data_IF_518598581116
#
_entry.id   IF_518598581116
#
_cell.length_a   1.000
_cell.length_b   1.000
_cell.length_c   1.000
_cell.angle_alpha   90.00
_cell.angle_beta   90.00
_cell.angle_gamma   90.00
#
_symmetry.space_group_name_H-M   'P 1'
#
loop_
_entity.id
_entity.type
_entity.pdbx_description
1 polymer ?
#
# COMPACT_ATOMS: atom_id res chain seq x y z
N UNK A 1 -31.24 -4.36 53.28
CA UNK A 1 -30.09 -3.36 52.97
C UNK A 1 -28.42 -3.43 52.19
N UNK A 2 -27.73 -4.21 53.47
CA UNK A 2 -26.32 -4.46 53.16
C UNK A 2 -26.28 -5.26 52.03
N UNK A 3 -27.36 -6.40 51.63
CA UNK A 3 -27.07 -7.38 50.40
C UNK A 3 -26.84 -6.61 49.31
N UNK A 4 -27.85 -5.30 49.08
CA UNK A 4 -27.74 -4.99 47.62
C UNK A 4 -26.96 -4.02 47.51
N UNK A 5 -25.78 -3.31 48.27
CA UNK A 5 -24.59 -2.64 47.99
C UNK A 5 -23.18 -3.57 47.67
N UNK A 6 -23.75 -5.07 47.56
CA UNK A 6 -22.71 -5.54 47.58
C UNK A 6 -22.80 -6.19 45.67
N UNK A 7 -23.87 -6.28 45.07
CA UNK A 7 -24.18 -6.27 43.32
C UNK A 7 -24.12 -5.06 43.06
N UNK A 8 -24.17 -3.83 43.16
CA UNK A 8 -23.60 -2.98 42.48
C UNK A 8 -22.41 -2.60 42.39
N UNK A 9 -21.45 -3.11 43.20
CA UNK A 9 -20.09 -3.09 42.98
C UNK A 9 -19.32 -3.90 42.27
N UNK A 10 -20.06 -5.39 41.95
CA UNK A 10 -19.56 -6.17 41.17
C UNK A 10 -20.15 -5.94 39.51
N UNK A 11 -21.36 -4.98 39.34
CA UNK A 11 -21.71 -4.40 37.43
C UNK A 11 -20.85 -3.68 37.38
N UNK A 12 -20.11 -2.61 38.61
CA UNK A 12 -19.00 -2.02 37.96
C UNK A 12 -17.89 -2.28 37.26
N UNK A 13 -17.73 -3.37 37.99
CA UNK A 13 -16.02 -4.01 37.94
C UNK A 13 -16.20 -4.63 36.29
N UNK A 14 -17.23 -4.58 35.90
CA UNK A 14 -16.63 -5.77 34.31
C UNK A 14 -17.17 -4.82 33.14
N UNK A 15 -16.64 -3.20 33.29
CA UNK A 15 -17.14 -2.51 32.34
C UNK A 15 -15.72 -1.64 32.00
N UNK A 16 -14.92 -2.17 33.22
CA UNK A 16 -13.39 -1.82 33.15
C UNK A 16 -12.42 -2.11 32.07
N UNK A 17 -12.75 -3.04 31.45
CA UNK A 17 -11.41 -4.16 30.42
C UNK A 17 -11.22 -3.75 29.18
N UNK A 18 -12.05 -2.55 28.78
CA UNK A 18 -11.83 -1.95 27.03
C UNK A 18 -11.64 -0.78 26.57
N UNK A 19 -9.87 -0.92 27.38
CA UNK A 19 -8.83 0.52 27.31
C UNK A 19 -7.31 -0.18 27.18
N UNK A 20 -7.60 -0.80 25.61
CA UNK A 20 -6.17 -0.30 24.68
C UNK A 20 -6.17 -0.36 23.34
N UNK A 21 -6.91 0.38 22.71
CA UNK A 21 -7.25 0.29 21.08
C UNK A 21 -6.35 1.55 20.87
N UNK A 22 -5.33 1.73 20.17
CA UNK A 22 -4.55 2.34 20.21
C UNK A 22 -5.11 3.51 18.87
N UNK A 23 -4.96 5.09 19.05
CA UNK A 23 -5.27 5.97 18.25
C UNK A 23 -4.50 5.87 16.93
N UNK A 24 -4.23 5.24 16.15
CA UNK A 24 -3.45 4.79 14.99
C UNK A 24 -4.72 4.52 14.06
N UNK A 25 -4.72 5.26 13.01
CA UNK A 25 -5.89 5.35 11.85
C UNK A 25 -5.80 3.46 11.62
N UNK A 26 -7.26 3.34 11.73
CA UNK A 26 -7.53 2.06 11.60
C UNK A 26 -7.30 1.54 10.42
N UNK A 27 -7.18 2.02 9.31
CA UNK A 27 -7.38 1.79 7.76
C UNK A 27 -5.33 1.66 7.34
N UNK A 28 -4.92 0.45 7.01
CA UNK A 28 -3.69 0.77 6.00
C UNK A 28 -4.51 0.90 4.71
N UNK A 29 -3.48 2.23 3.72
CA UNK A 29 -3.82 2.59 2.58
C UNK A 29 -2.81 2.25 2.01
N UNK A 30 -3.16 0.99 0.81
CA UNK A 30 -2.37 0.53 -0.23
C UNK A 30 -2.47 1.57 -1.64
N UNK A 31 -1.53 2.41 -1.97
CA UNK A 31 -1.79 2.54 -3.19
C UNK A 31 -1.43 2.02 -4.54
N UNK A 32 -2.33 1.82 -5.36
CA UNK A 32 -2.18 0.77 -6.45
C UNK A 32 -2.24 1.57 -7.86
N UNK A 33 -0.56 1.51 -8.28
CA UNK A 33 -0.43 2.34 -9.47
C UNK A 33 -0.63 1.89 -10.58
N UNK A 34 -1.51 1.94 -11.57
CA UNK A 34 -1.48 0.80 -12.95
C UNK A 34 -2.51 1.56 -13.86
N UNK A 35 -2.71 1.52 -15.14
CA UNK A 35 -3.72 2.04 -16.09
C UNK A 35 -4.63 1.28 -16.04
N UNK A 36 -5.70 1.92 -15.80
CA UNK A 36 -7.06 1.54 -15.42
C UNK A 36 -7.65 0.78 -16.60
N UNK A 37 -7.23 1.58 -17.37
CA UNK A 37 -8.07 1.26 -19.35
C UNK A 37 -7.46 -0.27 -19.93
N UNK A 38 -6.04 -0.36 -19.70
CA UNK A 38 -5.21 -1.60 -20.32
C UNK A 38 -5.81 -2.54 -19.34
N UNK A 39 -6.07 -3.90 -20.17
CA UNK A 39 -5.75 -5.34 -20.03
C UNK A 39 -5.05 -5.62 -18.49
N UNK A 40 -3.68 -5.28 -18.49
CA UNK A 40 -2.47 -6.07 -17.73
C UNK A 40 -2.58 -4.68 -16.53
N UNK A 41 -3.28 -4.09 -16.25
CA UNK A 41 -3.43 -2.62 -15.68
C UNK A 41 -4.89 -3.52 -14.66
N UNK A 42 -5.94 -3.50 -15.29
CA UNK A 42 -6.75 -4.30 -14.57
C UNK A 42 -6.46 -5.40 -13.88
N UNK A 43 -5.58 -6.13 -14.61
CA UNK A 43 -5.64 -7.42 -13.80
C UNK A 43 -4.26 -7.18 -12.45
N UNK A 44 -3.89 -6.48 -12.42
CA UNK A 44 -3.04 -5.64 -11.30
C UNK A 44 -3.76 -5.08 -10.01
N UNK A 45 -5.11 -4.05 -10.59
CA UNK A 45 -5.84 -3.64 -9.42
C UNK A 45 -6.76 -4.69 -9.26
N UNK A 46 -7.64 -5.61 -9.83
CA UNK A 46 -8.20 -7.35 -9.29
C UNK A 46 -7.45 -8.05 -8.62
N UNK A 47 -6.26 -8.39 -8.84
CA UNK A 47 -5.83 -8.88 -8.32
C UNK A 47 -5.50 -8.58 -6.90
N UNK A 48 -4.74 -7.24 -6.58
CA UNK A 48 -4.53 -6.85 -5.79
C UNK A 48 -6.29 -6.28 -3.87
N UNK A 49 -6.75 -6.25 -5.29
CA UNK A 49 -7.97 -5.95 -4.47
C UNK A 49 -8.32 -7.17 -4.11
N UNK A 50 -8.74 -8.57 -4.74
CA UNK A 50 -8.59 -9.89 -4.24
C UNK A 50 -7.73 -10.37 -3.18
N UNK A 51 -6.49 -10.25 -2.70
CA UNK A 51 -5.78 -10.34 -2.01
C UNK A 51 -6.15 -9.25 -0.64
N UNK A 52 -6.30 -8.27 -0.92
CA UNK A 52 -6.92 -7.39 0.09
C UNK A 52 -7.73 -7.94 1.07
N UNK A 53 -9.04 -8.38 -0.21
CA UNK A 53 -10.36 -8.86 0.76
C UNK A 53 -9.88 -10.36 1.75
N UNK A 54 -8.94 -10.91 0.85
CA UNK A 54 -8.80 -12.10 1.96
C UNK A 54 -8.16 -12.16 2.90
N UNK A 55 -7.12 -11.05 3.12
CA UNK A 55 -6.66 -10.40 4.04
C UNK A 55 -7.56 -9.55 5.27
N UNK A 56 -8.18 -9.21 4.77
CA UNK A 56 -9.18 -8.64 5.76
C UNK A 56 -10.48 -9.41 6.16
N UNK A 57 -10.43 -10.52 5.44
CA UNK A 57 -11.42 -11.91 5.80
C UNK A 57 -11.01 -11.95 7.01
N UNK A 58 -9.56 -12.38 6.78
CA UNK A 58 -9.02 -12.95 7.96
C UNK A 58 -8.79 -12.20 9.26
N UNK A 59 -9.28 -10.83 9.31
CA UNK A 59 -9.08 -10.21 10.62
C UNK A 59 -8.06 -8.64 9.73
N UNK A 60 -7.59 -8.68 8.80
CA UNK A 60 -6.70 -7.42 8.62
C UNK A 60 -4.85 -7.93 9.18
N UNK A 61 -4.36 -6.83 8.87
CA UNK A 61 -2.82 -6.82 9.43
C UNK A 61 -2.76 -5.91 10.71
N UNK A 62 -2.64 -7.29 11.78
CA UNK A 62 -2.33 -6.70 12.93
C UNK A 62 -3.15 -5.70 13.29
N UNK A 63 -4.63 -6.14 12.96
CA UNK A 63 -6.35 -5.90 13.61
C UNK A 63 -6.22 -4.10 12.59
N UNK A 64 -5.58 -4.06 11.65
CA UNK A 64 -5.89 -3.27 11.06
C UNK A 64 -6.86 -3.54 9.59
N UNK A 65 -7.46 -2.68 9.33
CA UNK A 65 -8.33 -3.31 7.79
C UNK A 65 -7.21 -2.49 6.88
N UNK A 66 -7.03 -3.45 5.69
CA UNK A 66 -6.64 -2.43 4.60
C UNK A 66 -7.32 -2.17 3.24
N UNK A 67 -7.04 -1.23 2.57
CA UNK A 67 -7.89 -0.55 1.85
C UNK A 67 -7.08 0.04 0.34
N UNK A 68 -7.41 0.00 -0.57
CA UNK A 68 -6.66 0.19 -1.77
C UNK A 68 -7.15 1.30 -2.15
N UNK A 69 -6.11 2.45 -2.85
CA UNK A 69 -6.46 3.69 -3.08
C UNK A 69 -5.94 3.44 -4.76
N UNK A 70 -6.89 3.67 -5.81
CA UNK A 70 -6.39 3.12 -7.27
C UNK A 70 -5.71 4.61 -8.10
N UNK A 71 -4.43 4.35 -8.35
CA UNK A 71 -3.77 5.51 -8.48
C UNK A 71 -3.80 5.32 -10.88
N UNK A 72 -4.80 5.39 -11.03
CA UNK A 72 -5.01 5.44 -12.59
C UNK A 72 -4.04 6.29 -13.11
N UNK A 73 -2.74 5.66 -13.75
CA UNK A 73 -1.54 6.52 -14.45
C UNK A 73 -2.36 6.74 -16.00
N UNK A 74 -2.75 5.82 -16.70
CA UNK A 74 -3.21 6.67 -17.59
C UNK A 74 -2.03 5.58 -18.48
N UNK A 75 -0.90 5.16 -18.70
CA UNK A 75 0.25 4.84 -19.02
C UNK A 75 1.21 6.35 -19.75
N UNK A 76 0.40 7.11 -18.63
CA UNK A 76 1.57 8.63 -19.08
C UNK A 76 2.35 8.82 -17.38
N UNK A 77 3.76 9.08 -17.94
CA UNK A 77 4.77 9.36 -16.97
C UNK A 77 4.25 11.02 -15.82
N UNK A 78 3.69 11.76 -16.50
CA UNK A 78 2.97 13.07 -16.24
C UNK A 78 1.82 12.50 -15.08
N UNK A 79 0.93 12.03 -15.96
CA UNK A 79 -0.32 11.77 -14.68
C UNK A 79 0.25 10.64 -13.99
N UNK A 80 0.74 9.35 -13.76
CA UNK A 80 1.35 8.73 -12.80
C UNK A 80 2.08 9.69 -11.49
N UNK A 81 2.95 10.36 -11.96
CA UNK A 81 3.63 11.37 -10.85
C UNK A 81 2.83 11.87 -10.25
N UNK A 82 1.65 13.26 -10.83
CA UNK A 82 0.21 13.54 -9.99
C UNK A 82 0.03 12.88 -9.93
N UNK A 83 -0.64 11.70 -9.70
CA UNK A 83 -1.50 10.77 -8.85
C UNK A 83 -0.87 9.94 -8.01
N UNK A 84 0.31 9.67 -8.15
CA UNK A 84 0.80 9.00 -6.92
C UNK A 84 1.26 10.55 -5.83
N UNK A 85 1.30 11.41 -6.39
CA UNK A 85 2.05 12.32 -5.59
C UNK A 85 0.98 12.78 -4.66
N UNK A 86 -0.56 13.08 -5.13
CA UNK A 86 -1.80 12.92 -4.52
C UNK A 86 -2.23 12.34 -3.66
N UNK A 87 -1.90 10.66 -4.12
CA UNK A 87 -2.41 9.45 -3.28
C UNK A 87 -1.74 9.53 -1.53
N UNK A 88 -0.06 10.11 -1.87
CA UNK A 88 0.71 10.36 -0.74
C UNK A 88 0.28 11.21 -0.03
N UNK A 89 -0.30 12.45 -0.37
CA UNK A 89 0.16 13.65 0.17
C UNK A 89 -1.43 13.89 0.73
N UNK A 90 -2.62 13.65 0.13
CA UNK A 90 -4.16 13.21 0.06
C UNK A 90 -4.57 12.59 1.02
N UNK A 91 -4.63 11.34 -0.18
CA UNK A 91 -5.48 10.33 0.54
C UNK A 91 -4.19 9.60 1.81
N UNK A 92 -3.17 9.50 1.77
CA UNK A 92 -2.19 9.28 3.54
C UNK A 92 -1.96 7.87 2.66
N UNK A 93 -1.57 7.30 1.36
CA UNK A 93 -1.50 6.48 1.14
C UNK A 93 -0.04 5.93 2.41
N UNK A 94 -0.05 4.19 2.98
CA UNK A 94 1.17 3.56 3.88
C UNK A 94 2.19 3.47 2.80
N UNK A 95 1.89 2.45 1.99
CA UNK A 95 2.71 1.58 1.19
C UNK A 95 2.14 1.66 -0.68
N UNK A 96 2.98 1.79 -1.94
CA UNK A 96 3.05 1.64 -2.91
C UNK A 96 2.85 0.16 -3.57
N UNK A 97 1.80 -0.48 -4.21
CA UNK A 97 2.12 -1.49 -4.95
C UNK A 97 1.74 -1.58 -6.70
N UNK A 98 2.23 -2.14 -7.44
CA UNK A 98 2.14 -2.21 -9.01
C UNK A 98 3.01 -1.51 -9.29
N UNK A 99 2.63 -0.83 -10.75
CA UNK A 99 3.69 -0.58 -11.54
C UNK A 99 3.77 -1.29 -12.67
N UNK A 100 3.29 -0.73 -13.92
CA UNK A 100 2.85 -2.11 -14.99
C UNK A 100 3.93 -1.06 -16.35
N UNK A 101 3.88 0.15 -16.51
CA UNK A 101 4.81 0.40 -17.16
C UNK A 101 6.25 1.08 -16.98
N UNK A 102 6.89 0.70 -17.83
CA UNK A 102 8.72 0.75 -17.12
C UNK A 102 8.92 2.57 -17.34
N UNK A 103 8.43 3.01 -17.86
CA UNK A 103 8.48 4.70 -18.45
C UNK A 103 7.82 5.39 -17.29
N UNK A 104 6.25 4.80 -16.62
CA UNK A 104 5.85 5.35 -15.65
C UNK A 104 6.36 4.84 -14.09
N UNK A 105 7.16 3.78 -13.98
CA UNK A 105 7.78 3.21 -12.97
C UNK A 105 8.58 4.34 -12.60
N UNK A 106 9.93 4.40 -13.98
CA UNK A 106 11.03 5.14 -13.86
C UNK A 106 10.67 6.53 -13.41
N UNK A 107 9.34 7.37 -13.62
CA UNK A 107 9.12 8.95 -12.85
C UNK A 107 8.44 8.58 -12.17
N UNK A 108 7.67 7.66 -11.85
CA UNK A 108 7.15 7.83 -9.95
C UNK A 108 8.46 7.38 -9.21
N UNK A 109 8.99 6.79 -9.20
CA UNK A 109 10.69 6.61 -8.31
C UNK A 109 11.11 7.71 -7.82
N UNK A 110 11.49 9.13 -8.21
CA UNK A 110 11.48 10.09 -7.76
C UNK A 110 10.48 10.44 -6.78
N UNK A 111 9.05 10.35 -7.14
CA UNK A 111 8.44 10.70 -6.50
C UNK A 111 7.96 9.80 -5.18
N UNK A 112 8.45 8.38 -5.25
CA UNK A 112 8.35 7.64 -4.03
C UNK A 112 10.06 8.12 -2.91
N UNK A 113 11.06 8.47 -3.63
CA UNK A 113 12.11 8.62 -3.53
C UNK A 113 12.07 9.57 -2.29
N UNK A 114 11.80 10.89 -3.40
CA UNK A 114 11.51 11.77 -2.66
C UNK A 114 10.45 12.03 -0.94
N UNK A 115 9.46 11.02 -1.23
CA UNK A 115 8.54 10.70 0.26
C UNK A 115 8.84 9.31 1.06
N UNK A 116 9.86 9.07 0.72
CA UNK A 116 10.59 7.50 1.32
C UNK A 116 9.18 6.46 1.42
N UNK A 117 8.49 6.53 0.20
CA UNK A 117 7.40 5.30 0.51
C UNK A 117 7.93 4.16 0.38
N UNK A 118 7.84 2.86 0.82
CA UNK A 118 7.65 1.58 0.09
C UNK A 118 7.07 1.30 -0.87
N UNK A 119 7.53 0.71 -1.74
CA UNK A 119 7.04 0.30 -2.87
C UNK A 119 7.67 -1.09 -3.57
N UNK A 120 6.42 -2.23 -3.64
CA UNK A 120 6.36 -3.51 -4.17
C UNK A 120 6.09 -3.46 -5.80
N UNK A 121 6.71 -3.12 -6.64
CA UNK A 121 6.90 -3.19 -7.53
C UNK A 121 6.23 -4.56 -8.66
N UNK A 122 5.49 -4.71 -9.40
CA UNK A 122 4.60 -5.33 -10.28
C UNK A 122 5.09 -5.96 -11.62
N UNK A 123 5.21 -5.14 -11.85
CA UNK A 123 5.16 -4.99 -13.77
C UNK A 123 6.81 -4.48 -14.84
N UNK A 124 7.26 -3.15 -13.81
CA UNK A 124 7.79 -2.32 -14.90
C UNK A 124 9.20 -3.42 -14.95
N UNK A 125 9.39 -3.66 -16.55
CA UNK A 125 10.51 -4.45 -16.65
C UNK A 125 12.04 -4.26 -17.15
N UNK A 126 11.97 -2.69 -16.87
CA UNK A 126 13.28 -1.94 -17.46
C UNK A 126 14.76 -2.45 -16.53
N UNK A 127 15.67 -2.94 -17.19
CA UNK A 127 16.76 -2.80 -16.03
C UNK A 127 17.16 -1.54 -15.43
N UNK A 128 17.00 -0.69 -16.71
CA UNK A 128 17.15 0.74 -15.66
C UNK A 128 16.65 0.85 -13.71
N UNK A 129 15.19 0.02 -13.38
CA UNK A 129 14.77 0.08 -12.43
C UNK A 129 15.57 -0.50 -11.10
N UNK A 130 16.31 -1.66 -11.84
CA UNK A 130 16.84 -2.29 -10.67
C UNK A 130 18.67 -1.32 -10.42
N UNK A 131 18.77 -1.09 -11.83
CA UNK A 131 20.31 -0.48 -11.38
C UNK A 131 20.10 1.46 -10.66
N UNK A 132 18.98 1.84 -11.23
CA UNK A 132 18.84 2.84 -10.21
C UNK A 132 18.40 2.35 -8.64
N UNK A 133 18.36 1.85 -8.19
CA UNK A 133 18.63 0.93 -6.86
C UNK A 133 19.80 0.88 -6.67
N UNK A 134 20.79 0.30 -7.68
CA UNK A 134 22.50 -0.10 -7.27
C UNK A 134 22.99 1.22 -7.16
N UNK A 135 22.59 2.11 -8.58
CA UNK A 135 23.85 3.28 -8.34
C UNK A 135 23.70 4.25 -7.35
N UNK A 136 21.91 4.90 -6.47
CA UNK A 136 21.87 5.64 -5.61
C UNK A 136 20.70 4.62 -5.26
N UNK A 137 21.64 3.82 -3.75
CA UNK A 137 20.80 3.22 -3.19
C UNK A 137 20.09 3.64 -2.30
N UNK A 138 20.47 4.39 -1.45
CA UNK A 138 20.08 5.66 -0.41
C UNK A 138 18.89 6.59 -0.89
N UNK A 139 18.90 7.05 -1.70
CA UNK A 139 17.65 7.37 -2.87
C UNK A 139 16.52 6.46 -3.32
N UNK A 140 17.41 5.03 -3.43
CA UNK A 140 15.88 4.17 -4.36
C UNK A 140 15.72 2.95 -3.46
N UNK A 141 16.70 3.04 -2.02
CA UNK A 141 16.17 1.71 -1.17
C UNK A 141 14.89 1.15 -0.99
N UNK A 142 13.89 2.39 -1.27
CA UNK A 142 12.41 2.00 -0.71
C UNK A 142 11.65 1.18 -1.82
N UNK A 143 12.00 0.82 -3.21
CA UNK A 143 11.86 -0.35 -4.26
C UNK A 143 12.14 -1.04 -4.10
N UNK A 144 10.93 -2.38 -4.08
CA UNK A 144 11.31 -4.18 -4.32
C UNK A 144 10.67 -4.50 -5.46
N UNK A 145 11.25 -5.19 -5.99
CA UNK A 145 10.82 -6.41 -7.04
C UNK A 145 9.87 -7.16 -6.80
N UNK A 146 8.73 -7.40 -6.58
CA UNK A 146 8.02 -8.80 -6.18
C UNK A 146 7.03 -9.78 -7.63
N UNK A 147 7.65 -9.19 -9.05
CA UNK A 147 6.77 -9.79 -9.82
C UNK A 147 8.57 -10.18 -10.66
N UNK A 148 8.50 -10.78 -11.93
CA UNK A 148 9.55 -11.25 -13.00
C UNK A 148 10.57 -10.71 -12.85
N UNK A 149 12.06 -11.15 -13.16
CA UNK A 149 13.31 -10.81 -13.14
C UNK A 149 13.15 -9.85 -13.89
N UNK A 150 14.15 -8.98 -14.12
CA UNK A 150 14.36 -7.86 -15.31
C UNK A 150 14.14 -8.21 -17.08
N UNK A 151 14.06 -7.64 -17.46
CA UNK A 151 13.97 -7.99 -19.11
C UNK A 151 15.46 -8.88 -19.65
N UNK A 152 15.88 -8.23 -19.27
CA UNK A 152 17.83 -8.88 -19.57
C UNK A 152 17.54 -10.59 -19.09
N UNK A 153 16.87 -10.82 -18.08
CA UNK A 153 16.85 -12.31 -17.80
C UNK A 153 15.23 -13.17 -17.72
N UNK A 154 14.99 -12.57 -19.00
CA UNK A 154 13.45 -12.95 -19.49
C UNK A 154 13.38 -13.47 -20.54
N UNK A 155 14.77 -14.35 -21.06
CA UNK A 155 14.70 -15.05 -21.83
C UNK A 155 16.11 -15.33 -22.21
#
# INVERSE_FOLDING_TARGET
MKKITALLAAMVLSLGLVSCGGSGSDTIKVGVLAPTSVFFGQMVVEGIQMAIAEVNEQGGILGKKVEAVIINDEDKADVGTLGLTKAIESDKIDVILGGVNSGVVLACMEVMAKYKKLWLGTGGASTKVVQNVKDDYEKYKYYFRVGTIDAALQG
#
